data_IF_672034782351
#
_entry.id   IF_672034782351
#
_cell.length_a   1.000
_cell.length_b   1.000
_cell.length_c   1.000
_cell.angle_alpha   90.00
_cell.angle_beta   90.00
_cell.angle_gamma   90.00
#
_symmetry.space_group_name_H-M   'P 1'
#
loop_
_entity.id
_entity.type
_entity.pdbx_description
1 polymer ?
#
# COMPACT_ATOMS: atom_id res chain seq x y z
N UNK A 1 36.82 56.48 35.29
CA UNK A 1 38.09 55.16 34.42
C UNK A 1 37.48 54.52 33.13
N UNK A 2 37.52 55.55 32.21
CA UNK A 2 39.01 55.48 30.93
C UNK A 2 39.69 54.05 31.32
N UNK A 3 39.13 53.24 29.47
CA UNK A 3 40.61 52.22 29.28
C UNK A 3 39.51 51.92 27.96
N UNK A 4 39.54 52.40 26.67
CA UNK A 4 40.53 51.80 25.37
C UNK A 4 40.68 49.92 25.54
N UNK A 5 40.63 49.46 24.34
CA UNK A 5 41.51 49.68 22.91
C UNK A 5 40.63 48.00 22.12
N UNK A 6 40.05 48.85 20.93
CA UNK A 6 40.80 48.80 19.79
C UNK A 6 41.63 46.92 19.35
N UNK A 7 40.78 46.35 18.31
CA UNK A 7 41.62 45.93 17.01
C UNK A 7 41.69 44.16 17.53
N UNK A 8 41.62 43.71 16.38
CA UNK A 8 41.88 43.21 15.08
C UNK A 8 41.54 42.76 14.42
N UNK A 9 41.74 43.05 13.00
CA UNK A 9 41.04 42.02 11.56
C UNK A 9 41.85 40.86 11.03
N UNK A 10 41.08 39.82 10.68
CA UNK A 10 42.06 39.08 9.70
C UNK A 10 40.93 38.80 8.70
N UNK A 11 41.27 38.97 7.72
CA UNK A 11 40.74 38.90 6.02
C UNK A 11 41.49 37.29 5.92
N UNK A 12 40.60 36.06 5.30
CA UNK A 12 41.10 35.13 4.76
C UNK A 12 39.81 34.03 4.49
N UNK A 13 39.39 33.80 3.47
CA UNK A 13 39.93 33.96 1.87
C UNK A 13 39.32 32.67 0.96
N UNK A 14 38.51 33.67 0.11
CA UNK A 14 38.10 33.01 -0.62
C UNK A 14 38.62 31.97 -1.58
N UNK A 15 38.11 30.59 -1.98
CA UNK A 15 38.11 30.12 -3.09
C UNK A 15 36.69 29.42 -3.60
N UNK A 16 35.84 30.06 -4.48
CA UNK A 16 34.86 28.60 -4.86
C UNK A 16 35.76 27.65 -5.78
N UNK A 17 34.87 26.25 -5.54
CA UNK A 17 35.40 25.49 -6.31
C UNK A 17 34.41 25.03 -7.72
N UNK A 18 34.85 25.89 -8.69
CA UNK A 18 34.07 25.39 -10.12
C UNK A 18 35.22 24.02 -10.75
N UNK A 19 33.87 23.39 -10.95
CA UNK A 19 34.51 21.48 -11.21
C UNK A 19 33.63 21.55 -12.61
N UNK A 20 34.95 21.45 -14.20
CA UNK A 20 34.26 22.39 -15.22
C UNK A 20 33.22 21.29 -16.19
N UNK A 21 32.54 21.88 -16.72
CA UNK A 21 31.85 21.16 -17.57
C UNK A 21 33.17 20.75 -18.68
N UNK A 22 32.65 19.61 -19.60
CA UNK A 22 33.00 19.45 -20.72
C UNK A 22 32.86 17.96 -21.36
N UNK A 23 32.64 17.46 -22.77
CA UNK A 23 33.24 16.42 -23.23
C UNK A 23 31.52 15.25 -22.95
N UNK A 24 31.06 14.74 -24.42
CA UNK A 24 31.33 15.24 -25.67
C UNK A 24 30.04 14.08 -26.36
N UNK A 25 29.10 14.17 -27.31
CA UNK A 25 29.06 13.06 -28.23
C UNK A 25 28.88 11.99 -28.37
N UNK A 26 27.53 11.56 -28.77
CA UNK A 26 26.95 10.47 -28.78
C UNK A 26 25.97 10.18 -29.80
N UNK A 27 25.49 10.55 -30.58
CA UNK A 27 24.70 10.56 -31.19
C UNK A 27 24.51 9.39 -32.45
N UNK A 28 23.85 8.09 -32.19
CA UNK A 28 24.13 7.35 -32.82
C UNK A 28 22.48 6.80 -33.29
N UNK A 29 22.45 7.78 -34.51
CA UNK A 29 21.49 7.55 -35.64
C UNK A 29 21.87 5.86 -36.34
N UNK A 30 20.94 4.77 -36.25
CA UNK A 30 21.06 4.17 -37.48
C UNK A 30 19.67 3.84 -37.83
N UNK A 31 18.98 4.00 -38.24
CA UNK A 31 18.05 4.01 -39.49
C UNK A 31 18.46 2.72 -40.16
N UNK A 32 17.97 1.46 -39.97
CA UNK A 32 17.46 0.61 -40.68
C UNK A 32 16.03 -0.26 -41.01
N UNK A 33 15.69 -0.42 -42.42
CA UNK A 33 14.18 -0.20 -42.64
C UNK A 33 13.56 -1.34 -43.24
N UNK A 34 12.21 -1.61 -43.22
CA UNK A 34 11.18 -2.15 -43.72
C UNK A 34 11.31 -4.19 -43.44
N UNK A 35 10.33 -4.79 -42.87
CA UNK A 35 9.71 -5.91 -43.26
C UNK A 35 8.20 -6.10 -43.05
N UNK A 36 7.42 -5.58 -43.95
CA UNK A 36 6.07 -5.82 -44.06
C UNK A 36 5.61 -7.95 -43.04
N UNK A 37 4.90 -7.93 -41.70
CA UNK A 37 4.68 -9.40 -41.94
C UNK A 37 3.56 -8.96 -40.80
N UNK A 38 2.35 -8.48 -40.94
CA UNK A 38 1.14 -8.98 -40.24
C UNK A 38 1.18 -9.96 -39.06
N UNK A 39 0.60 -9.58 -38.12
CA UNK A 39 -0.14 -10.71 -36.63
C UNK A 39 -1.05 -10.07 -36.12
N UNK A 40 -2.04 -10.24 -37.01
CA UNK A 40 -3.73 -9.98 -36.56
C UNK A 40 -3.88 -11.68 -35.38
N UNK A 41 -3.03 -10.76 -34.12
CA UNK A 41 -4.08 -12.13 -33.70
C UNK A 41 -5.43 -12.07 -33.18
N UNK A 42 -6.49 -12.70 -33.93
CA UNK A 42 -7.51 -13.08 -33.66
C UNK A 42 -7.37 -14.19 -32.77
N UNK A 43 -8.23 -13.37 -31.29
CA UNK A 43 -8.71 -14.41 -30.64
C UNK A 43 -9.79 -14.39 -30.69
N UNK A 44 -10.61 -15.65 -31.35
CA UNK A 44 -11.48 -16.06 -31.72
C UNK A 44 -11.94 -16.81 -30.44
N UNK A 45 -12.45 -16.59 -29.48
CA UNK A 45 -12.98 -17.31 -28.43
C UNK A 45 -14.40 -18.18 -28.54
N UNK A 46 -13.91 -19.51 -29.18
CA UNK A 46 -14.89 -20.35 -29.49
C UNK A 46 -15.47 -20.69 -28.10
N UNK A 47 -16.65 -19.81 -27.74
CA UNK A 47 -17.44 -20.19 -26.62
C UNK A 47 -18.47 -21.51 -27.30
N UNK A 48 -17.74 -23.01 -27.07
CA UNK A 48 -18.64 -23.92 -27.33
C UNK A 48 -19.87 -24.26 -26.16
N UNK A 49 -20.59 -23.21 -26.75
CA UNK A 49 -21.89 -23.22 -25.97
C UNK A 49 -22.64 -24.44 -26.22
N UNK A 50 -22.11 -25.72 -26.02
CA UNK A 50 -23.43 -26.96 -26.46
C UNK A 50 -24.50 -26.96 -25.68
N UNK A 51 -25.35 -26.35 -26.40
CA UNK A 51 -27.12 -26.04 -26.11
C UNK A 51 -27.28 -27.45 -26.99
N UNK A 52 -27.78 -28.53 -25.93
CA UNK A 52 -28.30 -29.51 -26.57
C UNK A 52 -29.87 -29.15 -26.71
N UNK A 53 -30.59 -29.07 -27.71
CA UNK A 53 -31.78 -28.53 -27.45
C UNK A 53 -32.02 -30.33 -28.43
N UNK A 54 -32.58 -30.77 -26.96
CA UNK A 54 -33.06 -31.94 -26.74
C UNK A 54 -34.86 -32.08 -27.76
N UNK A 55 -34.94 -32.45 -28.68
CA UNK A 55 -35.88 -33.34 -29.69
C UNK A 55 -36.92 -33.87 -28.85
N UNK A 56 -38.24 -33.23 -29.17
CA UNK A 56 -39.27 -33.96 -28.34
C UNK A 56 -40.09 -35.19 -28.88
N UNK A 57 -39.21 -35.97 -29.76
CA UNK A 57 -40.23 -37.19 -30.36
C UNK A 57 -39.61 -38.75 -29.86
N UNK A 58 -39.64 -39.17 -28.90
CA UNK A 58 -40.35 -40.99 -29.36
C UNK A 58 -40.31 -41.83 -28.08
N UNK A 59 -41.31 -42.42 -28.26
CA UNK A 59 -42.41 -43.08 -26.74
C UNK A 59 -41.24 -44.86 -26.55
N UNK A 60 -41.72 -44.74 -25.20
CA UNK A 60 -41.54 -45.76 -24.41
C UNK A 60 -40.71 -46.62 -24.65
N UNK A 61 -40.19 -46.99 -23.26
CA UNK A 61 -39.74 -48.19 -23.10
C UNK A 61 -39.27 -47.97 -21.15
N UNK A 62 -40.10 -48.60 -20.29
CA UNK A 62 -40.03 -49.25 -19.19
C UNK A 62 -38.87 -49.41 -18.78
N UNK A 63 -38.08 -48.49 -17.70
CA UNK A 63 -37.16 -49.17 -16.99
C UNK A 63 -37.53 -48.21 -15.93
N UNK A 64 -37.93 -49.13 -14.66
CA UNK A 64 -37.79 -48.47 -12.91
C UNK A 64 -36.50 -48.99 -12.86
N UNK A 65 -35.44 -48.14 -12.15
CA UNK A 65 -34.62 -48.47 -11.69
C UNK A 65 -33.93 -47.12 -11.02
N UNK A 66 -34.93 -47.14 -9.63
CA UNK A 66 -34.06 -46.72 -8.13
C UNK A 66 -33.01 -45.31 -8.44
N UNK A 67 -33.79 -43.90 -8.85
CA UNK A 67 -32.74 -42.88 -8.56
C UNK A 67 -32.53 -42.15 -7.20
N UNK A 68 -32.06 -43.04 -6.23
CA UNK A 68 -31.72 -42.89 -4.93
C UNK A 68 -30.37 -42.71 -4.14
N UNK A 69 -29.14 -42.74 -5.09
CA UNK A 69 -27.74 -42.48 -4.63
C UNK A 69 -27.52 -41.09 -4.49
N UNK A 70 -27.80 -40.55 -5.53
CA UNK A 70 -27.16 -39.23 -6.01
C UNK A 70 -27.95 -37.60 -5.10
N UNK A 71 -29.01 -37.66 -4.81
CA UNK A 71 -29.61 -36.61 -3.58
C UNK A 71 -29.09 -37.07 -2.49
N UNK A 72 -28.59 -38.06 -1.52
CA UNK A 72 -27.91 -38.21 -0.60
C UNK A 72 -26.49 -37.66 -0.34
N UNK A 73 -25.94 -38.21 -1.65
CA UNK A 73 -24.74 -37.33 -1.59
C UNK A 73 -24.13 -36.09 -2.00
N UNK A 74 -25.29 -35.08 -2.57
CA UNK A 74 -25.25 -34.06 -2.39
C UNK A 74 -25.77 -33.39 -1.56
N UNK A 75 -27.01 -33.71 -0.68
CA UNK A 75 -26.94 -33.29 0.48
C UNK A 75 -25.82 -33.65 1.64
N UNK A 76 -24.78 -34.50 1.36
CA UNK A 76 -23.94 -34.90 2.43
C UNK A 76 -22.92 -33.79 2.25
N UNK A 77 -22.15 -33.78 0.77
CA UNK A 77 -21.82 -32.60 0.12
C UNK A 77 -22.07 -30.92 1.10
N UNK A 78 -23.02 -30.55 0.94
CA UNK A 78 -23.94 -29.06 1.03
C UNK A 78 -23.70 -29.37 3.01
N UNK A 79 -24.24 -30.68 3.45
CA UNK A 79 -24.04 -30.66 4.67
C UNK A 79 -22.21 -30.52 4.73
N UNK A 80 -21.33 -31.21 4.33
CA UNK A 80 -20.10 -31.04 4.84
C UNK A 80 -19.53 -29.61 4.64
N UNK A 81 -20.13 -28.88 4.06
CA UNK A 81 -19.50 -27.44 3.30
C UNK A 81 -20.13 -26.73 4.30
N UNK A 82 -21.61 -26.73 4.92
CA UNK A 82 -21.84 -26.19 6.05
C UNK A 82 -21.51 -26.53 7.49
N UNK A 83 -21.23 -27.80 7.63
CA UNK A 83 -20.40 -27.87 9.37
C UNK A 83 -18.97 -27.22 8.78
N UNK A 84 -18.45 -27.12 7.73
CA UNK A 84 -17.25 -26.49 7.42
C UNK A 84 -16.66 -25.19 7.62
N UNK A 85 -17.98 -24.25 7.28
CA UNK A 85 -17.94 -23.15 7.81
C UNK A 85 -18.42 -22.84 8.95
N UNK A 86 -18.99 -23.97 9.82
CA UNK A 86 -19.50 -23.66 11.47
C UNK A 86 -18.64 -24.15 12.25
N UNK A 87 -17.26 -24.93 11.80
CA UNK A 87 -16.33 -24.78 12.66
C UNK A 87 -15.49 -23.57 13.01
N UNK A 88 -15.68 -22.59 12.24
CA UNK A 88 -14.47 -21.35 12.47
C UNK A 88 -15.89 -20.16 12.73
N UNK A 89 -17.00 -19.87 13.17
CA UNK A 89 -17.91 -19.12 13.24
C UNK A 89 -17.88 -19.13 14.90
N UNK A 90 -16.83 -18.21 15.47
CA UNK A 90 -16.44 -17.36 16.76
C UNK A 90 -17.72 -16.01 16.48
N UNK A 91 -18.25 -15.56 17.59
CA UNK A 91 -19.63 -14.87 17.37
C UNK A 91 -18.58 -13.14 16.67
N UNK A 92 -18.96 -13.19 15.31
CA UNK A 92 -18.46 -11.96 14.70
C UNK A 92 -18.73 -12.06 13.24
N UNK A 93 -18.70 -11.67 12.26
CA UNK A 93 -18.89 -11.95 10.87
C UNK A 93 -17.29 -11.85 10.40
N UNK A 94 -17.19 -11.97 9.00
CA UNK A 94 -16.43 -12.14 8.00
C UNK A 94 -15.30 -11.14 8.08
N UNK A 95 -13.96 -11.40 8.69
CA UNK A 95 -13.10 -10.57 8.56
C UNK A 95 -13.12 -9.55 7.05
N UNK A 96 -12.73 -8.22 7.64
CA UNK A 96 -12.38 -7.09 6.23
C UNK A 96 -11.58 -7.46 5.27
N UNK A 97 -11.64 -7.52 4.10
CA UNK A 97 -10.68 -7.76 2.59
C UNK A 97 -9.59 -6.42 3.15
N UNK A 98 -8.38 -7.27 2.75
CA UNK A 98 -7.39 -6.08 2.46
C UNK A 98 -7.78 -4.59 1.62
N UNK A 99 -6.58 -4.27 1.57
CA UNK A 99 -6.86 -2.78 1.01
C UNK A 99 -7.24 -1.29 1.50
N UNK A 100 -7.30 -0.61 0.12
CA UNK A 100 -7.57 0.86 0.33
C UNK A 100 -9.26 0.92 1.70
N UNK A 101 -9.24 1.86 2.21
CA UNK A 101 -10.43 2.04 2.87
C UNK A 101 -10.65 3.47 3.05
N UNK A 102 -11.73 3.69 2.55
CA UNK A 102 -12.07 5.39 2.03
C UNK A 102 -12.95 5.77 3.29
N UNK A 103 -13.14 5.00 4.55
CA UNK A 103 -14.24 5.34 5.63
C UNK A 103 -13.00 5.41 6.90
N UNK A 104 -11.70 5.31 6.98
CA UNK A 104 -10.04 5.45 7.61
C UNK A 104 -9.70 6.81 7.07
N UNK A 105 -9.71 7.59 8.21
CA UNK A 105 -8.64 8.75 8.12
C UNK A 105 -7.62 9.15 9.25
N UNK A 106 -6.92 9.92 9.39
CA UNK A 106 -5.90 10.20 10.21
C UNK A 106 -6.69 11.71 10.99
N UNK A 107 -6.66 11.74 12.55
CA UNK A 107 -7.15 12.04 13.29
C UNK A 107 -6.25 12.99 13.26
N UNK A 108 -6.42 14.50 13.18
CA UNK A 108 -5.46 15.80 12.92
C UNK A 108 -4.60 15.83 14.42
N UNK A 109 -4.87 15.41 15.53
CA UNK A 109 -3.81 15.37 16.73
C UNK A 109 -3.12 14.47 16.88
N UNK A 110 -2.52 13.56 15.61
CA UNK A 110 -1.78 12.64 15.81
C UNK A 110 -0.81 12.73 14.61
N UNK A 111 -1.17 13.67 13.58
CA UNK A 111 -0.85 14.03 12.17
C UNK A 111 1.06 14.82 12.33
N UNK A 112 1.75 14.32 13.38
CA UNK A 112 2.93 14.81 13.33
C UNK A 112 3.62 14.00 12.42
N UNK A 113 4.97 14.18 11.56
CA UNK A 113 5.38 13.81 10.71
C UNK A 113 6.28 12.60 10.96
N UNK A 114 5.69 11.55 10.76
CA UNK A 114 6.35 10.01 10.86
C UNK A 114 7.39 9.90 9.83
N UNK A 115 6.80 9.84 8.37
CA UNK A 115 7.31 10.17 7.36
C UNK A 115 8.15 11.73 6.60
N UNK A 116 8.44 11.65 5.59
CA UNK A 116 8.79 12.90 4.93
C UNK A 116 7.49 13.48 4.71
N UNK A 117 7.09 14.71 5.09
CA UNK A 117 5.79 15.02 4.57
C UNK A 117 4.35 13.95 4.86
N UNK A 118 4.40 13.49 5.55
CA UNK A 118 3.46 12.24 5.52
C UNK A 118 3.20 11.91 7.41
N UNK A 119 1.82 12.32 7.78
CA UNK A 119 1.31 11.44 9.45
C UNK A 119 1.08 10.14 8.59
N UNK A 120 1.51 9.24 9.88
CA UNK A 120 1.46 7.81 9.77
C UNK A 120 1.20 7.02 11.18
N UNK A 121 0.16 6.47 11.39
CA UNK A 121 -0.20 5.54 12.43
C UNK A 121 -0.43 4.10 11.75
N UNK A 122 -0.31 2.69 12.17
CA UNK A 122 -0.20 1.39 12.33
C UNK A 122 -0.57 1.00 13.55
N UNK A 123 -0.95 0.61 13.31
CA UNK A 123 -1.60 -1.22 14.83
C UNK A 123 -3.28 -1.25 13.89
N UNK A 124 -3.81 -2.00 15.37
CA UNK A 124 -5.11 -2.72 15.22
C UNK A 124 -6.52 -1.44 14.51
N UNK A 125 -7.65 -1.85 14.66
CA UNK A 125 -8.67 -0.96 13.76
C UNK A 125 -8.80 0.42 14.98
N UNK A 126 -8.54 -0.01 16.37
CA UNK A 126 -9.19 0.85 17.61
C UNK A 126 -7.69 1.79 17.78
N UNK A 127 -6.71 1.76 17.40
CA UNK A 127 -5.24 2.44 17.12
C UNK A 127 -5.69 3.65 17.67
N UNK A 128 -4.94 4.83 18.59
CA UNK A 128 -4.87 5.93 18.89
C UNK A 128 -4.91 6.90 17.36
N UNK A 129 -5.22 7.80 16.62
CA UNK A 129 -5.79 8.01 15.77
C UNK A 129 -5.98 7.60 14.74
N UNK A 130 -6.99 6.71 14.57
CA UNK A 130 -7.56 6.26 13.64
C UNK A 130 -8.65 6.42 13.66
N UNK A 131 -9.73 7.19 12.82
CA UNK A 131 -10.71 7.63 12.60
C UNK A 131 -11.60 6.84 11.24
N UNK A 132 -13.20 6.19 11.99
CA UNK A 132 -13.50 5.62 11.14
C UNK A 132 -14.91 6.32 10.90
N UNK A 133 -15.42 6.21 9.95
CA UNK A 133 -16.74 7.13 9.38
C UNK A 133 -17.53 5.63 9.74
N UNK A 134 -18.24 5.74 10.84
CA UNK A 134 -19.10 4.48 11.36
C UNK A 134 -17.94 3.22 12.01
N UNK A 135 -18.80 2.34 11.76
CA UNK A 135 -18.31 1.28 13.16
C UNK A 135 -16.99 0.24 12.49
N UNK A 136 -15.75 0.85 12.97
CA UNK A 136 -14.39 -0.46 12.86
C UNK A 136 -14.91 -1.46 11.98
N UNK A 137 -14.04 -1.92 11.40
CA UNK A 137 -14.59 -3.16 10.85
C UNK A 137 -13.62 -4.26 11.67
N UNK A 138 -14.07 -5.60 11.82
CA UNK A 138 -13.50 -6.88 11.94
C UNK A 138 -12.23 -6.89 11.70
N UNK A 139 -10.61 -7.22 11.93
CA UNK A 139 -9.49 -7.47 11.15
C UNK A 139 -9.29 -8.81 11.67
N UNK A 140 -8.35 -9.54 11.26
CA UNK A 140 -7.68 -10.64 11.59
C UNK A 140 -6.51 -10.47 12.40
N UNK A 141 -6.57 -10.20 13.75
CA UNK A 141 -5.60 -9.85 15.25
C UNK A 141 -3.90 -10.31 14.50
N UNK A 142 -3.97 -11.62 13.91
CA UNK A 142 -2.17 -11.83 13.49
C UNK A 142 -2.47 -11.84 12.01
N UNK A 143 -3.10 -11.57 11.32
CA UNK A 143 -2.79 -11.48 9.40
C UNK A 143 -3.17 -10.50 8.99
N UNK A 144 -4.23 -9.22 10.09
CA UNK A 144 -4.34 -8.23 9.63
C UNK A 144 -3.76 -6.85 10.44
N UNK A 145 -3.63 -6.00 9.57
CA UNK A 145 -3.48 -5.09 10.49
C UNK A 145 -3.94 -3.50 9.68
N UNK A 146 -3.60 -2.44 10.61
CA UNK A 146 -4.50 -0.93 9.44
C UNK A 146 -3.60 0.00 9.64
N UNK A 147 -3.53 0.74 8.57
CA UNK A 147 -2.60 2.18 8.39
C UNK A 147 -3.73 3.08 7.44
N UNK A 148 -3.51 4.07 8.60
CA UNK A 148 -3.90 5.58 8.38
C UNK A 148 -2.68 6.44 8.03
N UNK A 149 -2.77 7.04 7.40
CA UNK A 149 -2.42 8.33 6.56
C UNK A 149 -2.80 9.58 6.27
N UNK A 150 -1.87 10.65 6.39
CA UNK A 150 -2.30 12.16 5.71
C UNK A 150 -1.01 12.68 5.47
N UNK A 151 -1.32 13.92 4.59
CA UNK A 151 -0.34 15.22 4.25
C UNK A 151 -0.55 16.32 5.31
N UNK A 152 -1.99 16.29 4.98
CA UNK A 152 -2.61 17.30 5.43
C UNK A 152 -2.18 17.74 6.65
N UNK A 153 -1.55 18.96 7.34
CA UNK A 153 -1.25 19.81 8.48
C UNK A 153 0.23 19.18 8.70
N UNK A 154 0.41 18.23 8.24
CA UNK A 154 1.76 17.80 7.95
C UNK A 154 3.06 19.00 7.70
N UNK A 155 4.17 19.75 8.31
CA UNK A 155 5.03 20.02 7.70
C UNK A 155 5.77 19.83 6.59
N UNK A 156 5.49 20.18 5.18
CA UNK A 156 6.60 19.52 4.32
C UNK A 156 7.26 21.21 3.21
N UNK A 157 8.16 20.91 2.80
CA UNK A 157 9.00 22.10 1.92
C UNK A 157 8.28 22.05 0.90
N UNK A 158 8.00 23.80 0.48
CA UNK A 158 7.65 24.28 -0.91
C UNK A 158 6.33 23.67 -0.82
N UNK A 159 6.04 23.95 -1.97
CA UNK A 159 4.47 23.47 -2.92
C UNK A 159 3.81 22.32 -2.24
N UNK A 160 4.73 21.29 -1.58
CA UNK A 160 4.32 20.02 -1.37
C UNK A 160 3.58 20.05 -0.68
N UNK A 161 3.32 20.80 0.50
CA UNK A 161 2.29 21.07 1.40
C UNK A 161 0.88 21.42 1.11
N UNK A 162 1.08 21.71 -0.17
CA UNK A 162 -0.33 22.25 -0.97
C UNK A 162 -0.90 20.96 -1.66
N UNK A 163 -0.46 19.56 -1.93
CA UNK A 163 -0.60 18.55 -2.46
C UNK A 163 -1.29 17.28 -1.21
N UNK A 164 -2.30 16.55 -1.63
CA UNK A 164 -2.76 15.66 -0.73
C UNK A 164 -2.28 14.25 -1.08
N UNK A 165 -1.70 13.29 -0.01
CA UNK A 165 -0.84 11.84 -0.32
C UNK A 165 -2.52 11.14 -0.25
N UNK A 166 -2.36 10.37 -1.08
CA UNK A 166 -3.68 9.12 -1.33
C UNK A 166 -2.96 7.27 -0.98
N UNK A 167 -3.13 6.87 -0.39
CA UNK A 167 -2.91 5.15 -0.43
C UNK A 167 -3.36 4.70 -2.04
N UNK A 168 -2.05 4.50 -2.44
CA UNK A 168 -2.13 3.77 -4.12
C UNK A 168 -2.50 2.12 -4.14
N UNK A 169 -2.17 1.54 -3.17
CA UNK A 169 -1.46 0.06 -2.78
C UNK A 169 -0.41 -0.36 -1.98
N UNK A 170 -0.33 -1.87 -1.61
CA UNK A 170 1.01 -2.44 -1.11
C UNK A 170 1.63 -3.49 -1.74
N UNK A 171 2.62 -3.83 -1.86
CA UNK A 171 3.11 -5.19 -2.22
C UNK A 171 4.31 -5.42 -1.14
N UNK A 172 3.96 -6.87 -1.80
CA UNK A 172 5.48 -7.90 -0.72
C UNK A 172 6.40 -7.92 -0.80
N UNK A 173 7.77 -6.87 -0.96
CA UNK A 173 8.69 -8.04 -1.00
C UNK A 173 9.79 -8.38 0.32
N UNK A 174 10.02 -9.55 0.14
CA UNK A 174 11.27 -10.39 0.69
C UNK A 174 10.75 -10.64 2.47
N UNK A 175 9.63 -10.89 2.60
CA UNK A 175 8.59 -10.67 3.36
C UNK A 175 8.25 -9.24 4.35
N UNK A 176 8.65 -8.02 3.64
CA UNK A 176 8.23 -6.80 4.15
C UNK A 176 7.03 -6.44 3.14
N UNK A 177 6.09 -5.42 3.89
CA UNK A 177 4.95 -5.16 2.90
C UNK A 177 5.73 -3.36 2.84
N UNK A 178 5.38 -3.21 1.75
CA UNK A 178 5.54 -1.76 1.19
C UNK A 178 4.12 -0.92 0.89
N UNK A 179 3.97 0.01 1.36
CA UNK A 179 3.26 0.70 0.83
C UNK A 179 3.51 1.73 -0.06
N UNK A 180 2.42 1.99 -1.17
CA UNK A 180 3.43 3.24 -2.38
C UNK A 180 1.97 4.45 -1.97
N UNK A 181 2.24 5.15 -1.71
CA UNK A 181 1.30 6.63 -1.62
C UNK A 181 1.91 7.10 -3.15
N UNK A 182 0.71 8.00 -3.52
CA UNK A 182 0.62 8.58 -4.65
C UNK A 182 0.39 10.22 -3.97
N UNK A 183 0.49 11.01 -5.14
CA UNK A 183 -0.35 12.68 -5.17
C UNK A 183 -1.85 12.34 -5.32
N UNK A 184 -3.00 12.46 -4.74
CA UNK A 184 -4.31 12.79 -5.00
C UNK A 184 -4.12 13.44 -6.59
N UNK A 185 -5.62 13.12 -6.81
CA UNK A 185 -5.86 13.00 -8.57
C UNK A 185 -6.78 13.99 -8.18
N UNK A 186 -7.34 15.18 -8.98
CA UNK A 186 -8.70 15.94 -9.06
C UNK A 186 -9.53 14.73 -10.10
N UNK A 187 -10.88 14.64 -9.64
CA UNK A 187 -11.74 13.32 -10.12
C UNK A 187 -11.36 11.83 -9.57
N UNK A 188 -10.44 11.72 -8.89
CA UNK A 188 -10.14 10.27 -8.07
C UNK A 188 -10.50 10.46 -6.49
N UNK A 189 -11.03 9.54 -5.93
CA UNK A 189 -11.70 9.29 -4.27
C UNK A 189 -10.37 9.18 -3.98
N UNK A 190 -9.87 10.23 -2.81
CA UNK A 190 -8.43 10.34 -1.72
C UNK A 190 -9.02 8.80 -1.08
N UNK A 191 -7.78 8.24 -0.94
CA UNK A 191 -7.80 6.65 0.31
C UNK A 191 -6.75 7.23 1.19
N UNK A 192 -7.13 7.62 2.26
CA UNK A 192 -6.62 7.87 3.72
C UNK A 192 -6.45 6.67 4.72
N UNK A 193 -6.58 5.47 4.25
CA UNK A 193 -6.24 4.21 4.94
C UNK A 193 -6.40 2.86 4.23
N UNK A 194 -5.76 1.91 5.18
CA UNK A 194 -6.34 0.48 4.36
C UNK A 194 -6.00 -0.33 5.25
N UNK A 195 -6.36 -1.89 4.57
CA UNK A 195 -5.90 -2.58 5.63
C UNK A 195 -5.09 -3.48 4.84
N UNK A 196 -3.91 -3.53 5.54
CA UNK A 196 -2.42 -4.12 5.42
C UNK A 196 -2.17 -5.73 5.85
N UNK A 197 -1.78 -6.79 5.20
CA UNK A 197 -1.03 -8.36 5.61
C UNK A 197 -0.53 -7.64 7.07
N UNK A 198 -0.25 -7.82 7.94
CA UNK A 198 0.83 -8.37 8.27
C UNK A 198 2.08 -9.21 7.90
N UNK A 199 3.05 -8.91 8.16
CA UNK A 199 4.38 -9.19 7.59
C UNK A 199 4.87 -10.58 7.65
N UNK A 200 5.34 -11.17 6.87
CA UNK A 200 5.96 -12.49 7.41
C UNK A 200 7.31 -12.39 8.35
N UNK A 201 7.04 -13.63 9.38
CA UNK A 201 8.51 -13.63 10.02
C UNK A 201 9.34 -12.26 10.52
N UNK A 202 9.97 -12.13 10.34
CA UNK A 202 10.83 -10.64 10.79
C UNK A 202 10.42 -9.30 10.14
N UNK A 203 9.95 -9.58 9.20
CA UNK A 203 9.51 -8.38 7.77
C UNK A 203 9.07 -7.59 8.53
N UNK A 204 8.86 -5.97 8.24
CA UNK A 204 8.67 -4.68 8.39
C UNK A 204 7.55 -4.20 7.30
N UNK A 205 6.92 -3.00 8.04
CA UNK A 205 6.21 -2.46 7.31
C UNK A 205 6.54 -0.72 6.81
N UNK A 206 6.71 -0.52 5.72
CA UNK A 206 7.53 0.51 4.74
C UNK A 206 6.24 1.32 4.10
N UNK A 207 6.43 2.60 4.08
CA UNK A 207 5.69 3.46 3.12
C UNK A 207 7.03 3.94 1.90
N UNK A 208 6.37 3.93 1.15
CA UNK A 208 7.28 4.47 0.07
C UNK A 208 6.83 5.34 -1.39
N UNK A 209 7.21 6.88 -1.83
CA UNK A 209 6.34 7.12 -2.94
C UNK A 209 6.39 6.14 -4.68
N UNK A 210 5.05 6.71 -4.95
CA UNK A 210 5.24 5.97 -6.27
C UNK A 210 6.07 6.14 -7.06
N UNK A 211 6.73 7.79 -7.23
CA UNK A 211 7.96 8.00 -7.77
C UNK A 211 9.07 8.80 -7.30
N UNK A 212 9.88 9.40 -7.93
CA UNK A 212 10.78 10.76 -7.23
C UNK A 212 9.81 11.70 -7.24
N UNK A 213 8.96 11.93 -7.97
CA UNK A 213 8.47 13.15 -8.15
C UNK A 213 7.41 13.30 -6.98
N UNK A 214 6.59 12.08 -6.13
CA UNK A 214 6.08 12.29 -5.23
C UNK A 214 6.70 12.81 -4.02
N UNK A 215 6.17 13.95 -3.24
CA UNK A 215 7.04 14.00 -2.07
C UNK A 215 6.75 12.68 -0.95
N UNK A 216 6.28 12.32 -0.28
CA UNK A 216 5.28 11.57 0.58
C UNK A 216 5.96 10.30 0.73
N UNK A 217 6.22 10.00 1.73
CA UNK A 217 6.65 8.81 2.59
C UNK A 217 7.94 8.30 2.31
N UNK A 218 8.88 9.17 1.60
CA UNK A 218 10.30 8.75 2.09
C UNK A 218 10.65 8.85 3.50
N UNK A 219 11.83 8.43 3.97
CA UNK A 219 12.51 8.67 5.30
C UNK A 219 12.35 9.97 5.44
N UNK A 220 12.62 10.46 6.93
CA UNK A 220 13.31 11.51 7.54
C UNK A 220 14.58 12.24 7.10
N UNK A 221 15.62 11.25 7.28
CA UNK A 221 17.02 11.06 6.83
C UNK A 221 16.96 11.01 5.02
N UNK A 222 15.66 11.08 4.33
CA UNK A 222 15.76 10.72 2.93
C UNK A 222 15.93 9.63 2.20
N UNK A 223 15.89 8.38 2.93
CA UNK A 223 16.10 7.54 2.62
C UNK A 223 14.41 6.79 1.58
N UNK A 224 14.72 5.99 0.82
CA UNK A 224 14.02 5.98 -0.48
C UNK A 224 12.34 5.10 0.17
N UNK A 225 12.22 4.70 1.26
CA UNK A 225 11.12 4.21 2.04
C UNK A 225 11.55 4.38 3.27
N UNK A 226 10.40 4.92 4.16
CA UNK A 226 9.90 4.93 5.53
C UNK A 226 9.60 3.74 6.27
N UNK A 227 10.44 3.65 7.65
CA UNK A 227 10.42 2.52 8.00
C UNK A 227 9.06 2.46 9.10
N UNK A 228 8.05 1.87 9.18
CA UNK A 228 6.85 2.05 10.10
C UNK A 228 7.47 0.65 11.70
N UNK A 229 8.08 0.13 11.23
CA UNK A 229 7.89 -1.02 12.13
C UNK A 229 7.14 -2.09 11.44
N UNK A 230 7.09 -3.29 12.39
CA UNK A 230 6.26 -4.86 12.49
C UNK A 230 4.96 -4.14 13.43
N UNK A 231 3.83 -4.29 12.81
CA UNK A 231 2.60 -4.26 13.77
C UNK A 231 2.68 -5.27 14.91
N UNK A 232 2.40 -4.18 16.15
CA UNK A 232 2.92 -4.96 17.48
C UNK A 232 4.13 -4.57 18.32
N UNK A 233 5.10 -4.27 17.50
CA UNK A 233 6.57 -2.99 18.23
C UNK A 233 5.86 -1.96 18.62
N UNK A 234 5.40 -1.86 19.79
CA UNK A 234 5.91 -0.59 20.36
C UNK A 234 6.54 0.23 19.58
N UNK A 235 6.50 0.86 18.80
CA UNK A 235 7.58 2.36 18.83
C UNK A 235 8.70 2.38 19.66
N UNK A 236 9.64 2.28 19.79
CA UNK A 236 10.68 2.88 20.60
C UNK A 236 10.88 4.27 20.50
N UNK A 237 10.53 4.97 21.35
CA UNK A 237 10.77 6.62 21.44
C UNK A 237 12.10 6.69 21.60
N UNK A 238 12.67 7.26 20.35
CA UNK A 238 13.84 8.50 19.96
C UNK A 238 14.92 7.56 20.65
N UNK A 239 15.97 6.49 19.73
CA UNK A 239 17.81 6.47 20.16
C UNK A 239 17.59 7.98 19.47
N UNK A 240 17.73 9.28 20.28
CA UNK A 240 17.94 10.09 20.55
C UNK A 240 19.01 10.73 20.91
N UNK A 241 20.64 11.07 20.52
CA UNK A 241 21.59 10.82 20.34
C UNK A 241 21.85 11.25 22.06
N UNK A 242 23.14 10.50 22.74
CA UNK A 242 23.51 11.14 23.81
C UNK A 242 24.31 12.48 23.22
N UNK A 243 24.15 13.37 24.23
CA UNK A 243 25.11 14.70 24.41
C UNK A 243 25.01 14.42 26.21
N UNK A 244 25.92 15.14 26.56
CA UNK A 244 26.67 15.85 28.31
C UNK A 244 25.89 16.24 28.57
N UNK A 245 26.06 15.92 30.39
CA UNK A 245 26.13 16.88 30.72
C UNK A 245 26.42 16.56 32.15
N UNK A 246 27.54 16.16 32.83
CA UNK A 246 28.03 16.48 34.16
C UNK A 246 29.07 15.97 34.47
#
# INVERSE_FOLDING_TARGET
>A
MKHHALEHAALLGRRPRRIPAAHALGAWVLCLAVGCGGASVQAEGRVGGDVQTFDFDQPLAEEELADEPRALESERARASFAQSEAAEARPGGAYALLGARRDLSLSPDVRGARCQCLGVVLGPPDTKGMVWRGPAPSVHPTRQTVIALSSEGVECPGNAGEQIASYRGYSVEGGDVIVTVEIARAGRPVTQGAILPVPDGAGQIYVRPRNAEVPFGRGLDGAPRCALGSPGATASPGASGSLEDR
#
